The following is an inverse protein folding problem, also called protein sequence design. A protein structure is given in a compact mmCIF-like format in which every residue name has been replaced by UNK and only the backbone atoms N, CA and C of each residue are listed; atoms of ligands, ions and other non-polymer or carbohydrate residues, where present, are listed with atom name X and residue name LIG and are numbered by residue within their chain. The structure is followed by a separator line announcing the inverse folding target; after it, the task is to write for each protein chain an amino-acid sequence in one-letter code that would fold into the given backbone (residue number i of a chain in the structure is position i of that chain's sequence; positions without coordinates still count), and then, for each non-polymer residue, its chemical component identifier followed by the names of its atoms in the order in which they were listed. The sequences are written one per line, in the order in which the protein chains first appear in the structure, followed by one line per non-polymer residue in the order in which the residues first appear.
data_IF_325886594492
#
_entry.id   IF_325886594492
#
_cell.length_a   1.000
_cell.length_b   1.000
_cell.length_c   1.000
_cell.angle_alpha   90.00
_cell.angle_beta   90.00
_cell.angle_gamma   90.00
#
_symmetry.space_group_name_H-M   'P 1'
#
loop_
_entity.id
_entity.type
_entity.pdbx_description
1 polymer ?
#
# COMPACT_ATOMS: atom_id res chain seq x y z
N UNK A 1 12.88 20.25 -1.30
CA UNK A 1 12.53 19.07 0.19
C UNK A 1 13.60 19.92 1.35
N UNK A 2 13.35 19.74 2.52
CA UNK A 2 14.40 20.10 3.37
C UNK A 2 14.68 18.72 3.97
N UNK A 3 15.61 18.96 4.81
CA UNK A 3 15.91 17.68 5.75
C UNK A 3 14.94 17.27 6.77
N UNK A 4 14.46 15.99 6.90
CA UNK A 4 13.64 15.48 7.66
C UNK A 4 12.10 15.72 7.30
N UNK A 5 11.97 16.19 6.37
CA UNK A 5 10.78 16.35 5.34
C UNK A 5 10.29 15.18 4.86
N UNK A 6 11.03 14.58 4.09
CA UNK A 6 10.65 12.99 3.27
C UNK A 6 11.21 11.80 4.14
N UNK A 7 10.27 10.91 4.60
CA UNK A 7 10.47 9.47 5.65
C UNK A 7 10.25 8.52 4.44
N UNK A 8 10.76 7.21 4.52
CA UNK A 8 10.56 5.97 3.74
C UNK A 8 10.14 5.04 5.03
N UNK A 9 8.91 4.49 4.58
CA UNK A 9 8.62 3.50 5.54
C UNK A 9 8.96 2.01 4.99
N UNK A 10 9.24 1.10 5.78
CA UNK A 10 9.45 0.14 5.90
C UNK A 10 8.40 -1.12 6.37
N UNK A 11 7.75 -1.34 7.18
CA UNK A 11 7.05 -2.39 7.61
C UNK A 11 7.15 -3.35 8.53
N UNK A 12 8.28 -3.39 8.57
CA UNK A 12 9.48 -4.24 8.82
C UNK A 12 8.78 -5.35 9.88
N UNK A 13 7.40 -4.95 10.41
CA UNK A 13 6.93 -6.46 11.16
C UNK A 13 6.05 -7.10 10.00
N UNK A 14 5.84 -6.70 8.89
CA UNK A 14 4.83 -7.92 7.99
C UNK A 14 5.66 -7.50 6.68
N UNK A 15 6.71 -6.82 6.08
CA UNK A 15 7.36 -6.73 4.99
C UNK A 15 8.61 -6.96 5.18
N UNK A 16 9.51 -7.69 4.57
CA UNK A 16 11.26 -7.98 4.27
C UNK A 16 11.59 -6.71 3.35
N UNK A 17 12.41 -5.87 3.68
CA UNK A 17 13.40 -4.92 3.08
C UNK A 17 13.78 -5.21 1.53
N UNK A 18 13.90 -4.12 0.67
CA UNK A 18 13.18 -4.72 -0.37
C UNK A 18 14.84 -5.00 -1.38
N UNK A 19 16.22 -4.27 -0.73
CA UNK A 19 17.36 -4.58 -0.99
C UNK A 19 17.20 -6.36 -1.11
N UNK A 20 16.83 -6.89 -0.30
CA UNK A 20 17.02 -8.52 0.13
C UNK A 20 16.19 -9.23 -1.55
N UNK A 21 15.48 -8.39 -2.35
CA UNK A 21 15.32 -8.58 -3.61
C UNK A 21 16.34 -8.56 -4.62
N UNK A 22 16.79 -7.41 -4.44
CA UNK A 22 18.31 -7.03 -5.75
C UNK A 22 17.05 -5.60 -6.41
N UNK A 23 15.94 -5.27 -5.41
CA UNK A 23 15.08 -4.08 -6.57
C UNK A 23 15.82 -2.77 -5.42
N UNK A 24 15.41 -1.59 -6.18
CA UNK A 24 15.60 -0.01 -5.73
C UNK A 24 14.42 0.63 -5.62
N UNK A 25 13.12 -0.03 -4.67
CA UNK A 25 11.95 0.67 -4.44
C UNK A 25 11.91 1.26 -3.20
N UNK A 26 10.94 1.85 -2.54
CA UNK A 26 10.99 1.92 -0.95
C UNK A 26 9.63 1.52 -0.97
N UNK A 27 8.80 0.78 0.29
CA UNK A 27 8.03 0.57 0.36
C UNK A 27 6.66 1.28 0.80
N UNK A 28 7.07 2.61 1.14
CA UNK A 28 6.51 3.35 0.93
C UNK A 28 7.15 5.04 1.39
N UNK A 29 6.73 5.79 1.15
CA UNK A 29 7.39 7.46 1.40
C UNK A 29 6.18 8.12 1.68
N UNK A 30 6.64 8.83 3.29
CA UNK A 30 6.00 10.00 3.78
C UNK A 30 6.74 11.53 3.16
N UNK A 31 6.10 12.42 3.02
CA UNK A 31 6.51 13.73 2.54
C UNK A 31 5.88 14.60 3.33
N UNK A 32 6.06 15.51 4.20
CA UNK A 32 5.36 16.21 5.79
C UNK A 32 5.53 17.65 4.77
N UNK A 33 4.00 18.41 4.56
CA UNK A 33 4.38 19.78 4.07
C UNK A 33 3.64 20.85 5.72
N UNK A 34 3.92 21.83 5.19
CA UNK A 34 3.44 22.71 6.57
C UNK A 34 2.11 22.37 7.22
N UNK A 35 1.34 22.13 6.44
CA UNK A 35 -0.16 21.70 6.75
C UNK A 35 -1.11 20.44 6.64
N UNK A 36 -0.06 19.51 6.03
CA UNK A 36 -0.24 17.78 5.40
C UNK A 36 0.81 17.12 5.52
N UNK A 37 0.26 15.99 5.56
CA UNK A 37 1.77 14.91 5.20
C UNK A 37 0.77 13.98 3.44
N UNK A 38 1.69 13.84 3.21
CA UNK A 38 1.17 13.08 1.52
C UNK A 38 1.92 11.51 2.04
N UNK A 39 1.15 10.58 1.70
CA UNK A 39 1.58 8.66 1.92
C UNK A 39 1.71 8.48 0.44
N UNK A 40 3.09 8.17 -0.19
CA UNK A 40 2.96 7.27 -1.04
C UNK A 40 3.04 5.59 -0.71
N UNK A 41 2.42 4.84 -1.10
CA UNK A 41 1.99 3.16 -0.62
C UNK A 41 2.31 2.69 -2.10
N UNK A 42 3.55 2.04 -1.85
CA UNK A 42 4.18 1.49 -3.65
C UNK A 42 3.59 -0.05 -3.42
N UNK A 43 3.70 -0.68 -4.44
CA UNK A 43 2.60 -2.00 -4.92
C UNK A 43 3.33 -2.89 -3.96
N UNK A 44 2.00 -3.21 -3.08
CA UNK A 44 2.16 -4.13 -1.95
C UNK A 44 1.33 -5.39 -1.98
N UNK A 45 1.87 -6.52 -2.14
CA UNK A 45 1.15 -7.88 -2.32
C UNK A 45 1.40 -8.45 -1.05
N UNK A 46 0.44 -9.77 -1.40
CA UNK A 46 0.46 -10.71 0.18
C UNK A 46 1.82 -11.71 0.63
N UNK A 47 2.74 -10.85 1.07
CA UNK A 47 4.36 -11.66 1.53
C UNK A 47 4.10 -11.60 2.80
N UNK A 48 5.15 -12.10 3.53
CA UNK A 48 5.69 -11.99 4.77
C UNK A 48 6.87 -11.21 5.37
N UNK A 49 7.20 -11.04 6.17
CA UNK A 49 8.59 -10.44 6.49
C UNK A 49 10.01 -11.21 5.86
N UNK A 50 9.53 -11.87 5.44
CA UNK A 50 10.66 -12.95 4.87
C UNK A 50 10.67 -12.64 3.54
N UNK A 51 10.02 -12.26 2.97
CA UNK A 51 9.27 -11.92 1.30
C UNK A 51 8.79 -13.16 0.94
N UNK A 52 8.53 -14.34 1.86
CA UNK A 52 7.57 -16.00 1.09
C UNK A 52 6.32 -14.77 0.80
N UNK A 53 5.71 -15.67 -0.04
CA UNK A 53 4.08 -15.56 -0.69
C UNK A 53 3.44 -16.05 0.91
N UNK A 54 2.63 -15.04 1.04
CA UNK A 54 1.38 -16.02 1.99
C UNK A 54 -0.01 -16.03 1.40
N UNK A 55 -0.52 -17.16 1.71
CA UNK A 55 -1.95 -18.42 1.14
C UNK A 55 -1.53 -17.99 -0.39
N UNK A 56 -0.66 -19.27 -1.02
CA UNK A 56 -0.54 -19.24 -2.86
C UNK A 56 -1.78 -19.52 -2.65
N UNK A 57 -2.39 -18.99 -4.09
CA UNK A 57 -3.74 -19.93 -4.98
C UNK A 57 -5.04 -19.71 -4.33
N UNK A 58 -5.08 -18.62 -3.34
CA UNK A 58 -6.06 -18.28 -2.45
C UNK A 58 -6.20 -16.10 -2.60
N UNK A 59 -6.78 -15.76 -3.85
CA UNK A 59 -7.14 -14.41 -3.74
C UNK A 59 -7.49 -13.81 -2.74
N UNK A 60 -8.47 -14.28 -1.63
CA UNK A 60 -9.14 -13.50 -0.67
C UNK A 60 -8.75 -13.38 0.14
N UNK A 61 -8.18 -14.47 0.78
CA UNK A 61 -6.86 -14.80 1.57
C UNK A 61 -5.54 -13.69 1.42
N UNK A 62 -5.52 -13.62 0.28
CA UNK A 62 -3.93 -12.88 -0.29
C UNK A 62 -4.65 -11.55 -0.11
N UNK A 63 -5.76 -10.52 -0.61
CA UNK A 63 -6.46 -9.57 -0.71
C UNK A 63 -6.23 -8.84 0.95
N UNK A 64 -6.64 -10.26 2.18
CA UNK A 64 -7.01 -9.77 3.40
C UNK A 64 -5.38 -9.31 4.00
N UNK A 65 -4.60 -10.20 3.60
CA UNK A 65 -2.99 -10.14 3.97
C UNK A 65 -2.25 -9.03 2.82
N UNK A 66 -2.58 -8.42 2.08
CA UNK A 66 -2.07 -7.52 1.28
C UNK A 66 -2.72 -5.97 2.25
N UNK A 67 -3.90 -5.97 2.67
CA UNK A 67 -4.38 -5.22 3.49
C UNK A 67 -3.77 -4.70 4.72
N UNK A 68 -3.24 -6.09 5.43
CA UNK A 68 -2.48 -5.62 6.50
C UNK A 68 -1.47 -5.42 6.12
N UNK A 69 -0.54 -5.61 5.35
CA UNK A 69 0.64 -5.11 5.12
C UNK A 69 0.84 -3.94 4.37
N UNK A 70 -0.06 -3.00 3.94
CA UNK A 70 -0.90 -1.78 3.67
C UNK A 70 -0.95 -0.64 4.97
N UNK A 71 -1.77 -1.61 5.43
CA UNK A 71 -2.09 -0.91 7.38
C UNK A 71 -0.80 -0.23 8.07
N UNK A 72 -0.17 -1.51 7.93
CA UNK A 72 1.18 -1.22 8.59
C UNK A 72 1.75 -0.43 8.14
N UNK A 73 1.86 -0.08 7.27
CA UNK A 73 2.45 1.23 6.72
C UNK A 73 2.11 2.31 6.35
N UNK A 74 0.47 2.34 6.52
CA UNK A 74 -0.02 3.47 6.99
C UNK A 74 0.35 3.93 7.99
N UNK A 75 0.31 3.01 9.10
CA UNK A 75 -0.09 3.15 10.66
C UNK A 75 1.39 3.86 11.14
N UNK A 76 2.73 3.35 10.33
CA UNK A 76 3.97 4.04 10.30
C UNK A 76 4.06 5.38 10.07
N UNK A 77 3.24 5.58 9.10
CA UNK A 77 3.34 6.89 8.54
C UNK A 77 2.57 8.05 9.46
N UNK A 78 1.88 7.71 10.90
CA UNK A 78 0.57 8.21 11.60
C UNK A 78 -0.73 8.14 10.82
N UNK A 79 -0.63 7.46 9.54
CA UNK A 79 -2.45 7.20 8.76
C UNK A 79 -3.18 6.24 9.21
N UNK A 80 -4.27 5.95 8.61
CA UNK A 80 -5.40 5.11 8.78
C UNK A 80 -5.95 5.14 7.75
N UNK A 81 -6.71 3.64 7.07
CA UNK A 81 -7.39 3.80 5.73
C UNK A 81 -8.44 5.06 5.97
N UNK A 82 -8.96 5.39 6.34
CA UNK A 82 -9.60 6.90 6.49
C UNK A 82 -8.98 8.02 5.81
N UNK A 83 -7.63 8.30 5.64
CA UNK A 83 -7.14 8.94 4.88
C UNK A 83 -6.27 8.88 3.66
N UNK A 84 -7.00 7.37 2.82
CA UNK A 84 -6.37 7.09 1.59
C UNK A 84 -7.27 7.97 0.87
N UNK A 85 -7.01 8.28 -0.17
CA UNK A 85 -7.46 9.13 -1.10
C UNK A 85 -7.89 7.99 -2.24
N UNK A 86 -6.79 7.61 -2.59
CA UNK A 86 -7.47 7.06 -3.91
C UNK A 86 -6.51 5.25 -3.70
N UNK A 87 -6.76 4.48 -4.51
CA UNK A 87 -6.29 2.93 -4.29
C UNK A 87 -6.29 2.34 -5.88
N UNK A 88 -5.06 2.00 -6.18
CA UNK A 88 -4.93 1.27 -7.57
C UNK A 88 -5.06 -0.59 -7.29
N UNK A 89 -5.99 -1.16 -8.07
CA UNK A 89 -6.01 -2.54 -7.28
C UNK A 89 -5.56 -3.07 -8.26
N UNK A 90 -4.39 -4.61 -8.46
CA UNK A 90 -3.75 -4.82 -9.67
C UNK A 90 -4.75 -6.12 -9.48
N UNK A 91 -4.94 -7.11 -10.90
CA UNK A 91 -5.38 -8.04 -10.61
C UNK A 91 -4.61 -9.00 -11.79
N UNK A 92 -3.96 -10.27 -11.34
CA UNK A 92 -3.19 -10.96 -12.28
C UNK A 92 -4.21 -11.76 -13.18
N UNK A 93 -5.92 -12.16 -12.66
CA UNK A 93 -6.75 -13.21 -13.13
C UNK A 93 -7.55 -12.03 -13.08
N UNK A 94 -8.25 -11.69 -14.39
CA UNK A 94 -9.70 -11.12 -14.63
C UNK A 94 -10.88 -12.02 -13.85
N UNK A 95 -10.58 -13.44 -13.55
CA UNK A 95 -11.68 -14.35 -12.89
C UNK A 95 -11.95 -13.63 -11.64
N UNK A 96 -11.10 -13.25 -11.28
CA UNK A 96 -10.58 -12.76 -9.79
C UNK A 96 -11.36 -11.31 -9.16
N UNK A 97 -11.82 -10.67 -10.26
CA UNK A 97 -12.38 -9.57 -10.57
C UNK A 97 -13.72 -8.94 -9.68
N UNK A 98 -14.95 -10.31 -9.73
CA UNK A 98 -15.91 -10.18 -9.47
C UNK A 98 -15.80 -10.30 -7.48
N UNK A 99 -15.09 -11.53 -7.40
CA UNK A 99 -14.97 -11.59 -5.67
C UNK A 99 -13.84 -10.89 -5.15
N UNK A 100 -12.76 -10.19 -6.06
CA UNK A 100 -11.95 -9.00 -5.40
C UNK A 100 -12.72 -8.04 -5.13
N UNK A 101 -13.79 -7.41 -5.99
CA UNK A 101 -14.61 -6.29 -6.08
C UNK A 101 -15.33 -6.39 -4.83
N UNK A 102 -16.69 -7.36 -4.70
CA UNK A 102 -17.23 -7.06 -3.73
C UNK A 102 -16.52 -7.44 -2.40
N UNK A 103 -14.83 -7.78 -1.80
CA UNK A 103 -14.43 -7.40 -1.17
C UNK A 103 -14.19 -5.97 -0.69
N UNK A 104 -13.70 -5.52 -1.31
CA UNK A 104 -13.39 -4.09 -1.39
C UNK A 104 -14.58 -3.00 -1.00
N UNK A 105 -15.62 -3.17 -2.13
CA UNK A 105 -17.08 -2.52 -1.63
C UNK A 105 -17.71 -2.83 -0.66
N UNK A 106 -17.58 -3.80 0.35
CA UNK A 106 -17.79 -4.26 1.73
C UNK A 106 -17.04 -3.60 2.52
N UNK A 107 -15.25 -3.40 2.24
CA UNK A 107 -14.71 -2.62 3.18
C UNK A 107 -14.67 -0.88 2.75
N UNK A 108 -14.21 -0.46 2.31
CA UNK A 108 -14.07 0.23 1.44
C UNK A 108 -15.12 1.09 0.65
N UNK A 109 -16.50 1.14 1.01
CA UNK A 109 -17.18 1.73 -0.10
C UNK A 109 -16.72 3.01 -0.64
N UNK A 110 -16.97 4.16 0.39
CA UNK A 110 -16.30 5.21 -0.40
C UNK A 110 -15.48 5.61 -0.90
N UNK A 111 -14.09 5.00 -0.80
CA UNK A 111 -12.93 5.17 -0.91
C UNK A 111 -12.93 4.79 -2.94
N UNK A 112 -12.27 5.93 -3.50
CA UNK A 112 -11.69 6.25 -4.65
C UNK A 112 -10.92 4.86 -4.65
N UNK A 113 -11.33 4.00 -6.18
CA UNK A 113 -10.18 2.98 -6.68
C UNK A 113 -10.76 2.75 -8.11
N UNK A 114 -9.73 2.08 -8.99
CA UNK A 114 -9.54 1.51 -9.93
C UNK A 114 -9.25 -0.02 -9.47
N UNK A 115 -9.65 -1.42 -10.87
CA UNK A 115 -9.28 -2.14 -11.16
C UNK A 115 -8.42 -2.23 -12.46
N UNK A 116 -7.44 -3.09 -12.38
CA UNK A 116 -6.38 -3.02 -13.50
C UNK A 116 -6.06 -4.50 -13.30
N UNK A 117 -6.38 -5.16 -14.92
CA UNK A 117 -5.76 -6.43 -15.30
C UNK A 117 -4.20 -6.22 -16.24
N UNK A 118 -3.63 -6.98 -14.84
CA UNK A 118 -2.14 -6.62 -15.30
C UNK A 118 -1.38 -8.05 -14.56
N UNK A 119 -0.34 -8.43 -14.99
CA UNK A 119 0.56 -9.05 -14.78
C UNK A 119 1.21 -8.62 -13.65
N UNK A 120 1.02 -8.81 -12.67
CA UNK A 120 1.95 -8.40 -11.50
C UNK A 120 3.60 -9.37 -11.03
N UNK A 121 4.35 -8.66 -10.52
CA UNK A 121 5.84 -8.82 -10.45
C UNK A 121 6.12 -10.59 -10.73
N UNK A 122 5.55 -10.97 -9.52
CA UNK A 122 5.51 -12.03 -9.45
C UNK A 122 4.47 -13.29 -9.64
N UNK A 123 4.49 -14.66 -10.12
CA UNK A 123 3.81 -15.84 -10.55
C UNK A 123 2.50 -16.00 -9.53
N UNK A 124 3.29 -15.66 -8.62
CA UNK A 124 1.97 -16.39 -7.26
C UNK A 124 1.35 -15.24 -6.66
N UNK A 125 1.67 -13.77 -7.07
CA UNK A 125 0.90 -12.88 -6.37
C UNK A 125 -0.27 -13.09 -7.44
N UNK A 126 -1.44 -12.74 -7.12
CA UNK A 126 -2.66 -13.07 -7.23
C UNK A 126 -3.31 -11.16 -7.24
N UNK A 127 -2.81 -10.70 -6.43
CA UNK A 127 -3.39 -9.17 -6.65
C UNK A 127 -2.37 -8.18 -6.05
N UNK A 128 -2.32 -6.81 -5.88
CA UNK A 128 -1.32 -6.04 -5.51
C UNK A 128 -1.56 -4.94 -5.60
N UNK A 129 -1.53 -4.34 -4.27
CA UNK A 129 -2.22 -2.68 -4.60
C UNK A 129 -1.40 -1.96 -3.77
N UNK A 130 -1.27 -0.71 -4.96
CA UNK A 130 -0.67 0.94 -4.34
C UNK A 130 -1.86 1.77 -3.58
N UNK A 131 -1.41 2.85 -3.00
CA UNK A 131 -2.71 3.60 -2.60
C UNK A 131 -1.71 4.83 -2.29
N UNK A 132 -2.42 6.11 -2.08
CA UNK A 132 -2.25 7.28 -1.77
C UNK A 132 -3.25 8.04 -0.56
N UNK A 133 -2.53 8.32 0.75
CA UNK A 133 -3.05 8.92 1.88
C UNK A 133 -2.61 10.34 1.79
N UNK A 134 -2.99 10.81 2.29
CA UNK A 134 -3.05 12.31 2.91
C UNK A 134 -3.75 12.56 3.88
N UNK A 135 -3.06 12.92 5.40
CA UNK A 135 -3.60 13.74 6.71
C UNK A 135 -3.34 15.43 6.88
N UNK A 136 -4.17 15.88 7.21
CA UNK A 136 -4.09 17.34 8.13
C UNK A 136 -2.62 17.17 9.01
N UNK A 137 -1.71 18.28 9.16
CA UNK A 137 -1.00 17.91 10.04
C UNK A 137 0.02 19.25 10.70
N UNK A 138 -0.22 19.37 11.58
CA UNK A 138 0.22 20.91 11.83
C UNK A 138 1.31 21.09 12.47
N UNK A 139 2.38 22.49 12.65
CA UNK A 139 3.42 22.25 13.45
C UNK A 139 4.60 22.05 12.84
N UNK A 140 4.73 21.21 11.49
CA UNK A 140 5.89 20.78 11.08
C UNK A 140 7.17 22.10 10.62
N UNK A 141 6.62 23.69 10.34
CA UNK A 141 7.72 24.30 10.15
C UNK A 141 8.07 24.38 8.60
N UNK A 142 7.42 23.16 7.88
CA UNK A 142 7.88 23.13 6.15
C UNK A 142 6.91 24.40 5.78
N UNK A 143 7.10 24.51 4.13
CA UNK A 143 6.26 25.55 3.36
C UNK A 143 5.04 24.57 3.08
N UNK A 144 4.35 25.02 2.55
CA UNK A 144 2.78 24.62 1.56
C UNK A 144 2.97 24.62 0.13
N UNK A 145 2.95 23.65 -0.42
CA UNK A 145 2.76 23.52 -1.99
C UNK A 145 1.85 24.05 -2.68
#
# INVERSE_FOLDING_TARGET
LEEGQVRYLKGSTHLNPTHEYGVTFERGTAVDYGDRRHVFISGTASIDNTGSIVHPGDVAKQTLRMWGNVQVLLEEAGCTYDDVMHMIVYLRDIADYAQVRAMYEERFPDHAKVYVWAPVCRPGWLIEMECMAVKAVEGNGYENF
#
